data_IF_771238347111
#
_entry.id   IF_771238347111
#
_cell.length_a   1.000
_cell.length_b   1.000
_cell.length_c   1.000
_cell.angle_alpha   90.00
_cell.angle_beta   90.00
_cell.angle_gamma   90.00
#
_symmetry.space_group_name_H-M   'P 1'
#
loop_
_entity.id
_entity.type
_entity.pdbx_description
1 polymer ?
#
# COMPACT_ATOMS: atom_id res chain seq x y z
N UNK A 1 -27.51 19.16 -19.55
CA UNK A 1 -26.97 18.86 -20.29
C UNK A 1 -25.86 19.94 -20.01
N UNK A 2 -24.53 19.06 -19.85
CA UNK A 2 -23.62 19.71 -19.12
C UNK A 2 -23.08 20.77 -20.16
N UNK A 3 -22.95 22.56 -19.57
CA UNK A 3 -22.23 23.23 -20.60
C UNK A 3 -20.81 22.59 -21.44
N UNK A 4 -20.63 22.54 -22.91
CA UNK A 4 -19.52 22.49 -23.72
C UNK A 4 -18.36 22.88 -22.83
N UNK A 5 -16.69 22.59 -22.27
CA UNK A 5 -16.15 23.17 -21.93
C UNK A 5 -15.48 23.90 -23.02
N UNK A 6 -14.85 25.04 -22.76
CA UNK A 6 -14.24 25.94 -23.19
C UNK A 6 -12.80 25.90 -24.13
N UNK A 7 -12.24 26.03 -25.54
CA UNK A 7 -11.09 25.86 -25.36
C UNK A 7 -9.72 25.88 -24.66
N UNK A 8 -10.15 27.17 -23.71
CA UNK A 8 -9.22 27.40 -22.50
C UNK A 8 -9.09 27.00 -21.37
N UNK A 9 -10.79 25.99 -21.11
CA UNK A 9 -10.46 24.42 -19.90
C UNK A 9 -9.87 23.33 -20.41
N UNK A 10 -9.90 23.40 -21.51
CA UNK A 10 -9.36 22.04 -22.37
C UNK A 10 -7.91 21.95 -22.45
N UNK A 11 -7.52 22.96 -22.48
CA UNK A 11 -6.12 23.42 -22.77
C UNK A 11 -5.39 23.40 -21.20
N UNK A 12 -5.94 24.25 -20.17
CA UNK A 12 -5.82 23.60 -18.88
C UNK A 12 -5.48 22.32 -18.22
N UNK A 13 -6.74 21.36 -18.87
CA UNK A 13 -6.63 20.45 -18.48
C UNK A 13 -5.68 19.30 -18.77
N UNK A 14 -5.18 19.48 -20.08
CA UNK A 14 -4.11 19.01 -20.96
C UNK A 14 -2.91 19.47 -20.16
N UNK A 15 -2.52 20.51 -19.78
CA UNK A 15 -1.28 20.48 -19.26
C UNK A 15 -1.19 20.38 -18.20
N UNK A 16 -2.46 20.29 -17.03
CA UNK A 16 -1.87 19.33 -15.48
C UNK A 16 -1.76 18.04 -15.86
N UNK A 17 -2.62 17.45 -16.82
CA UNK A 17 -2.45 15.88 -17.33
C UNK A 17 -1.27 15.52 -17.55
N UNK A 18 -0.65 16.62 -18.60
CA UNK A 18 0.71 16.75 -19.15
C UNK A 18 2.15 16.33 -17.78
N UNK A 19 1.58 16.97 -16.95
CA UNK A 19 2.40 17.90 -15.68
C UNK A 19 2.44 16.31 -15.00
N UNK A 20 1.76 15.96 -14.75
CA UNK A 20 0.94 14.33 -13.91
C UNK A 20 1.47 13.44 -14.57
N UNK A 21 1.35 13.16 -15.88
CA UNK A 21 2.24 12.27 -16.33
C UNK A 21 3.67 12.18 -16.23
N UNK A 22 4.51 13.19 -16.47
CA UNK A 22 5.50 13.75 -16.33
C UNK A 22 6.34 13.18 -15.03
N UNK A 23 5.54 14.16 -13.84
CA UNK A 23 6.05 13.54 -12.72
C UNK A 23 5.72 11.87 -12.25
N UNK A 24 4.55 11.60 -12.67
CA UNK A 24 4.58 9.71 -12.27
C UNK A 24 5.49 9.29 -13.06
N UNK A 25 6.23 9.46 -14.51
CA UNK A 25 7.11 8.98 -14.69
C UNK A 25 8.49 9.25 -13.95
N UNK A 26 8.66 10.51 -14.06
CA UNK A 26 9.86 10.42 -13.13
C UNK A 26 10.35 9.42 -11.99
N UNK A 27 8.75 10.17 -10.81
CA UNK A 27 9.23 8.67 -9.89
C UNK A 27 8.67 7.44 -9.67
N UNK A 28 8.22 6.96 -10.91
CA UNK A 28 7.80 5.49 -11.79
C UNK A 28 9.19 4.95 -11.81
N UNK A 29 9.94 5.86 -11.83
CA UNK A 29 11.60 4.98 -12.84
C UNK A 29 13.09 5.23 -11.46
N UNK A 30 12.76 6.08 -10.48
CA UNK A 30 13.22 6.09 -9.05
C UNK A 30 12.52 4.99 -8.19
N UNK A 31 11.23 5.08 -8.69
CA UNK A 31 10.86 4.00 -7.27
C UNK A 31 10.94 2.41 -6.91
N UNK A 32 11.26 1.96 -8.39
CA UNK A 32 11.90 0.01 -8.74
C UNK A 32 13.25 0.28 -7.50
N UNK A 33 14.28 1.33 -7.68
CA UNK A 33 15.35 1.11 -6.62
C UNK A 33 15.19 1.49 -5.01
N UNK A 34 14.15 2.16 -4.86
CA UNK A 34 13.71 2.72 -3.43
C UNK A 34 12.77 1.54 -3.14
N UNK A 35 12.00 0.69 -3.42
CA UNK A 35 11.24 -0.48 -3.19
C UNK A 35 12.44 -1.69 -2.94
N UNK A 36 13.17 -1.88 -3.52
CA UNK A 36 14.60 -2.92 -3.48
C UNK A 36 15.23 -2.50 -2.41
N UNK A 37 15.47 -1.07 -2.24
CA UNK A 37 16.37 -0.97 -1.03
C UNK A 37 15.33 -1.09 0.11
N UNK A 38 14.64 -0.59 0.49
CA UNK A 38 13.37 -0.64 1.83
C UNK A 38 13.04 -1.91 1.90
N UNK A 39 12.83 -2.59 0.93
CA UNK A 39 12.65 -4.62 0.97
C UNK A 39 13.56 -5.30 1.88
N UNK A 40 15.12 -4.73 1.37
CA UNK A 40 16.43 -5.60 1.48
C UNK A 40 16.42 -4.44 3.06
N UNK A 41 16.32 -3.52 3.66
CA UNK A 41 16.40 -3.01 4.91
C UNK A 41 15.14 -3.92 5.75
N UNK A 42 14.29 -3.76 5.78
CA UNK A 42 13.06 -4.64 6.38
C UNK A 42 13.23 -5.73 6.52
N UNK A 43 14.15 -6.63 5.67
CA UNK A 43 14.26 -8.18 5.59
C UNK A 43 15.36 -8.63 7.01
N UNK A 44 16.24 -7.65 6.76
CA UNK A 44 17.38 -7.14 7.60
C UNK A 44 16.72 -6.83 9.14
N UNK A 45 15.75 -6.29 9.43
CA UNK A 45 15.00 -5.49 10.98
C UNK A 45 14.83 -6.91 10.91
N UNK A 46 13.95 -7.47 10.46
CA UNK A 46 12.83 -8.91 10.63
C UNK A 46 13.52 -10.39 11.09
N UNK A 47 14.47 -10.22 9.78
CA UNK A 47 15.53 -11.24 10.75
C UNK A 47 16.16 -10.91 11.81
N UNK A 48 16.72 -9.62 12.41
CA UNK A 48 17.33 -9.64 13.49
C UNK A 48 16.85 -9.54 14.67
N UNK A 49 15.10 -9.42 14.83
CA UNK A 49 14.29 -9.67 15.65
C UNK A 49 14.01 -10.84 15.69
N UNK A 50 13.78 -11.87 14.59
CA UNK A 50 13.52 -13.58 14.50
C UNK A 50 14.47 -14.51 15.42
N UNK A 51 15.35 -13.76 14.98
CA UNK A 51 17.02 -14.06 15.54
C UNK A 51 16.92 -13.55 17.11
N UNK A 52 16.79 -12.33 17.49
CA UNK A 52 17.03 -12.23 19.24
C UNK A 52 16.09 -13.12 19.83
N UNK A 53 14.59 -13.66 18.96
CA UNK A 53 13.42 -14.37 19.76
C UNK A 53 13.49 -15.59 19.41
N UNK A 54 14.58 -16.11 18.54
CA UNK A 54 14.71 -17.59 18.66
C UNK A 54 13.75 -18.30 18.02
N UNK A 55 13.01 -17.69 16.95
CA UNK A 55 11.92 -18.30 16.10
C UNK A 55 12.41 -19.00 14.53
N UNK A 56 11.80 -19.67 14.64
CA UNK A 56 12.78 -21.02 13.66
C UNK A 56 11.87 -20.46 12.13
N UNK A 57 12.22 -18.91 11.93
CA UNK A 57 11.75 -18.53 10.63
C UNK A 57 12.60 -17.40 9.75
N UNK A 58 12.64 -17.55 8.67
CA UNK A 58 13.42 -16.57 8.20
C UNK A 58 13.11 -15.77 6.61
N UNK A 59 13.09 -14.52 6.79
CA UNK A 59 12.63 -14.04 5.36
C UNK A 59 13.85 -13.91 4.49
N UNK A 60 13.44 -13.94 2.83
CA UNK A 60 14.44 -14.01 1.80
C UNK A 60 14.01 -12.73 1.06
N UNK A 61 14.93 -12.20 0.60
CA UNK A 61 14.33 -11.56 -0.99
C UNK A 61 14.49 -12.31 -1.71
N UNK A 62 13.81 -12.37 -2.72
CA UNK A 62 13.99 -13.49 -3.64
C UNK A 62 12.97 -12.90 -4.82
N UNK A 63 13.15 -12.86 -6.22
CA UNK A 63 12.96 -11.63 -7.19
C UNK A 63 11.65 -10.81 -6.95
N UNK A 64 12.37 -9.92 -6.27
CA UNK A 64 11.68 -8.52 -5.72
C UNK A 64 10.30 -9.33 -4.84
N UNK A 65 9.95 -10.48 -4.81
CA UNK A 65 8.98 -10.89 -3.26
C UNK A 65 9.64 -11.05 -1.99
N UNK A 66 9.10 -10.59 -1.11
CA UNK A 66 10.11 -11.11 0.61
C UNK A 66 8.83 -12.42 0.86
N UNK A 67 10.03 -13.55 0.84
CA UNK A 67 9.93 -14.81 0.83
C UNK A 67 10.14 -15.14 2.26
N UNK A 68 8.87 -15.67 3.11
CA UNK A 68 9.38 -16.45 4.47
C UNK A 68 9.64 -17.65 4.04
N UNK A 69 10.90 -18.26 5.03
CA UNK A 69 11.41 -19.60 4.88
C UNK A 69 11.08 -20.16 6.74
N UNK A 70 10.24 -21.06 6.61
CA UNK A 70 10.24 -21.98 8.26
C UNK A 70 11.18 -22.92 8.31
N UNK A 71 11.71 -22.69 9.24
CA UNK A 71 13.09 -23.53 9.35
C UNK A 71 12.62 -24.58 10.24
N UNK A 72 13.15 -25.63 10.29
CA UNK A 72 12.32 -27.47 11.14
C UNK A 72 11.74 -27.96 10.33
N UNK A 73 11.02 -27.78 9.55
CA UNK A 73 9.76 -28.58 8.63
C UNK A 73 10.11 -29.60 7.87
N UNK A 74 11.53 -29.93 7.42
CA UNK A 74 12.05 -30.68 6.88
C UNK A 74 11.72 -30.16 5.01
N UNK A 75 11.01 -29.22 4.99
CA UNK A 75 10.72 -28.58 3.52
C UNK A 75 10.63 -26.76 4.03
N UNK A 76 11.53 -26.07 3.12
CA UNK A 76 10.95 -24.47 3.64
C UNK A 76 9.31 -24.27 3.34
N UNK A 77 8.46 -23.68 4.11
CA UNK A 77 7.38 -23.35 3.46
C UNK A 77 7.56 -22.03 2.72
N UNK A 78 7.75 -21.66 1.45
CA UNK A 78 7.34 -20.20 1.11
C UNK A 78 6.32 -19.55 0.78
N UNK A 79 6.01 -18.59 1.68
CA UNK A 79 4.90 -17.55 1.65
C UNK A 79 5.38 -16.23 0.86
N UNK A 80 5.01 -16.48 -0.29
CA UNK A 80 5.51 -15.07 -1.65
C UNK A 80 4.33 -13.86 -0.53
N UNK A 81 5.58 -12.51 0.35
CA UNK A 81 4.05 -11.19 0.31
C UNK A 81 4.66 -10.40 -0.81
N UNK A 82 3.69 -10.98 -1.94
CA UNK A 82 3.14 -9.93 -3.00
C UNK A 82 2.31 -8.75 -2.90
N UNK A 83 2.58 -7.42 -2.26
CA UNK A 83 1.70 -6.68 -2.78
C UNK A 83 2.41 -5.27 -2.24
N UNK A 84 3.50 -4.93 -2.09
CA UNK A 84 3.82 -3.53 -1.80
C UNK A 84 3.44 -2.68 -2.83
N UNK A 85 3.58 -2.89 -4.18
CA UNK A 85 3.23 -2.05 -5.29
C UNK A 85 2.06 -1.53 -4.83
N UNK A 86 1.39 -2.02 -4.06
CA UNK A 86 -0.22 -1.06 -4.37
C UNK A 86 -0.28 0.33 -3.50
N UNK A 87 0.93 0.11 -2.35
CA UNK A 87 1.55 1.81 -1.72
C UNK A 87 1.95 2.29 -2.21
N UNK A 88 2.70 1.98 -3.26
CA UNK A 88 4.24 3.19 -3.82
C UNK A 88 2.86 3.68 -5.04
N UNK A 89 2.29 3.04 -5.63
CA UNK A 89 1.23 3.34 -7.04
C UNK A 89 0.44 4.60 -5.86
N UNK A 90 -0.16 4.45 -5.13
CA UNK A 90 -0.99 5.66 -4.62
C UNK A 90 0.03 6.80 -3.84
N UNK A 91 1.42 6.09 -3.28
CA UNK A 91 2.17 7.19 -3.16
C UNK A 91 2.59 8.07 -4.19
N UNK A 92 3.08 7.62 -5.60
CA UNK A 92 3.56 8.02 -6.72
C UNK A 92 2.31 9.13 -7.44
N UNK A 93 0.83 8.23 -7.35
CA UNK A 93 -0.37 9.39 -7.85
C UNK A 93 -0.51 10.48 -6.82
N UNK A 94 -0.23 10.41 -5.56
CA UNK A 94 -0.46 11.47 -4.43
C UNK A 94 0.27 12.67 -4.82
N UNK A 95 1.74 11.94 -4.74
CA UNK A 95 2.96 13.10 -5.19
C UNK A 95 2.73 13.65 -6.13
N UNK A 96 2.77 13.15 -7.34
CA UNK A 96 2.58 13.29 -8.74
C UNK A 96 1.33 14.57 -9.04
N UNK A 97 0.12 14.77 -8.16
CA UNK A 97 -0.90 15.49 -8.44
C UNK A 97 -0.48 16.88 -7.62
N UNK A 98 -0.16 16.39 -6.38
CA UNK A 98 0.45 17.72 -5.88
C UNK A 98 1.85 18.36 -6.69
N UNK A 99 2.82 17.72 -7.40
CA UNK A 99 3.61 18.49 -8.15
C UNK A 99 3.09 18.89 -9.18
N UNK A 100 2.13 18.90 -10.09
CA UNK A 100 1.63 18.50 -11.21
C UNK A 100 0.79 20.14 -11.10
N UNK A 101 0.33 20.39 -9.66
CA UNK A 101 -1.02 21.56 -8.89
C UNK A 101 -0.56 22.54 -9.87
N UNK A 102 -0.73 23.21 -10.83
CA UNK A 102 -0.75 24.70 -11.38
C UNK A 102 -0.58 25.96 -10.08
N UNK A 103 0.20 26.95 -10.44
CA UNK A 103 0.51 28.22 -9.38
C UNK A 103 0.45 27.69 -7.78
N UNK A 104 0.94 26.18 -7.66
CA UNK A 104 1.09 26.47 -6.04
C UNK A 104 2.44 26.47 -5.98
N UNK A 105 2.88 27.42 -4.83
CA UNK A 105 4.58 27.16 -4.75
C UNK A 105 4.87 26.16 -4.08
N UNK A 106 6.31 25.77 -4.03
CA UNK A 106 7.09 24.85 -3.50
C UNK A 106 7.21 24.51 -2.45
N UNK A 107 6.72 25.67 -1.27
CA UNK A 107 6.32 25.21 0.37
C UNK A 107 5.17 24.14 0.01
N UNK A 108 3.65 24.72 -0.20
CA UNK A 108 2.82 24.05 -0.25
C UNK A 108 2.63 22.47 -0.94
N UNK A 109 3.39 22.72 -2.39
CA UNK A 109 3.65 21.24 -2.55
C UNK A 109 4.53 20.22 -1.46
N UNK A 110 5.71 20.27 -1.09
CA UNK A 110 6.35 20.09 -0.30
C UNK A 110 5.16 19.48 1.29
N UNK A 111 4.85 20.88 1.83
CA UNK A 111 3.64 20.15 2.42
C UNK A 111 2.77 19.25 2.42
N UNK A 112 2.12 19.43 0.99
CA UNK A 112 1.24 18.27 0.72
C UNK A 112 1.88 16.88 0.37
N UNK A 113 2.95 17.01 -0.21
CA UNK A 113 3.36 16.06 -0.49
C UNK A 113 3.52 14.94 1.07
N UNK A 114 4.23 15.73 1.81
CA UNK A 114 4.45 14.97 3.39
C UNK A 114 3.29 14.55 3.81
N UNK A 115 1.91 14.86 3.62
CA UNK A 115 0.98 14.91 4.18
C UNK A 115 0.54 13.56 3.89
N UNK A 116 0.23 13.60 2.16
CA UNK A 116 0.35 12.33 1.29
C UNK A 116 1.10 11.34 2.00
N UNK A 117 2.25 11.40 1.97
CA UNK A 117 3.18 10.37 2.19
C UNK A 117 2.86 9.66 4.06
N UNK A 118 2.49 11.00 4.67
CA UNK A 118 2.05 10.15 6.34
C UNK A 118 0.78 9.69 6.32
N UNK A 119 0.07 10.28 5.40
CA UNK A 119 -1.27 9.80 5.41
C UNK A 119 -1.42 8.18 4.73
N UNK A 120 -0.66 8.14 3.79
CA UNK A 120 -0.08 6.52 2.88
C UNK A 120 0.36 5.85 3.71
N UNK A 121 1.54 6.23 4.46
CA UNK A 121 1.98 5.78 5.18
C UNK A 121 1.39 5.59 6.59
N UNK A 122 0.35 5.42 7.20
CA UNK A 122 -0.20 5.23 8.11
C UNK A 122 -1.48 4.09 7.70
N UNK A 123 -1.53 4.45 6.61
CA UNK A 123 -2.90 3.40 5.90
C UNK A 123 -1.96 1.83 5.31
N UNK A 124 -0.71 2.70 5.38
CA UNK A 124 -0.21 0.75 4.81
C UNK A 124 0.54 0.29 6.16
N UNK A 125 0.76 1.15 7.24
CA UNK A 125 1.18 0.61 8.68
C UNK A 125 -0.01 -0.70 9.24
N UNK A 126 -1.43 -0.21 8.96
CA UNK A 126 -2.87 -0.58 9.11
C UNK A 126 -2.77 -1.70 8.32
N UNK A 127 -2.53 -1.71 6.99
CA UNK A 127 -2.31 -2.97 6.28
C UNK A 127 -1.39 -4.59 6.81
N UNK A 128 -0.28 -3.54 7.39
CA UNK A 128 0.91 -4.77 7.42
C UNK A 128 0.03 -5.15 9.37
N UNK A 129 -0.72 -4.10 9.56
CA UNK A 129 -1.04 -4.76 11.15
C UNK A 129 -1.88 -5.84 10.53
N UNK A 130 -3.35 -5.37 10.25
CA UNK A 130 -4.58 -6.70 9.55
C UNK A 130 -3.80 -7.55 8.45
N UNK A 131 -3.06 -7.07 7.92
CA UNK A 131 -2.14 -8.18 6.59
C UNK A 131 -1.99 -9.39 7.16
N UNK A 132 -1.02 -10.11 8.33
CA UNK A 132 -0.83 -11.18 8.70
C UNK A 132 -2.47 -12.02 9.02
N UNK A 133 -3.34 -10.94 9.69
CA UNK A 133 -4.73 -12.02 9.56
C UNK A 133 -5.94 -12.23 8.56
N UNK A 134 -5.21 -11.19 7.61
CA UNK A 134 -6.03 -12.04 5.68
C UNK A 134 -5.22 -12.82 5.87
N UNK A 135 -3.56 -13.07 5.46
CA UNK A 135 -2.84 -14.25 4.90
C UNK A 135 -3.12 -15.66 6.15
N UNK A 136 -3.27 -15.32 7.60
CA UNK A 136 -3.99 -16.45 8.11
C UNK A 136 -5.48 -17.15 7.64
N UNK A 137 -6.34 -16.51 7.60
CA UNK A 137 -7.81 -16.78 7.10
C UNK A 137 -7.75 -17.23 5.83
N UNK A 138 -7.01 -16.38 4.93
CA UNK A 138 -6.77 -17.45 3.70
C UNK A 138 -5.73 -18.36 3.51
N UNK A 139 -4.92 -18.69 4.48
CA UNK A 139 -4.02 -19.94 4.64
C UNK A 139 -5.23 -21.19 5.72
N UNK A 140 -5.97 -20.70 6.65
CA UNK A 140 -6.75 -21.95 7.06
C UNK A 140 -8.00 -21.98 5.97
N UNK A 141 -8.43 -21.37 4.92
CA UNK A 141 -9.80 -21.45 3.87
C UNK A 141 -8.91 -22.16 3.20
N UNK A 142 -7.26 -22.54 2.90
CA UNK A 142 -7.11 -23.15 1.82
C UNK A 142 -6.86 -25.32 2.00
N UNK A 143 -6.88 -24.83 3.59
CA UNK A 143 -7.00 -26.20 4.58
C UNK A 143 -7.92 -27.10 4.01
N UNK A 144 -8.06 -28.56 4.03
CA UNK A 144 -9.26 -29.62 3.81
C UNK A 144 -9.96 -29.07 5.29
N UNK A 145 -11.24 -29.22 5.53
CA UNK A 145 -11.89 -29.13 6.62
C UNK A 145 -11.61 -29.86 7.84
N UNK A 146 -10.87 -31.18 7.84
CA UNK A 146 -10.19 -32.00 8.64
C UNK A 146 -8.91 -30.96 9.14
N UNK A 147 -8.33 -30.61 8.57
CA UNK A 147 -6.64 -29.80 8.52
C UNK A 147 -6.93 -28.76 9.70
N UNK A 148 -7.83 -28.11 8.96
CA UNK A 148 -8.08 -26.80 9.76
C UNK A 148 -9.15 -26.93 10.95
N UNK A 149 -9.83 -28.43 11.18
CA UNK A 149 -10.32 -28.69 12.50
C UNK A 149 -8.94 -28.79 13.56
N UNK A 150 -8.39 -29.74 13.49
CA UNK A 150 -7.06 -29.99 14.09
C UNK A 150 -5.95 -28.94 14.02
N UNK A 151 -5.84 -27.88 13.48
CA UNK A 151 -5.20 -26.40 13.38
C UNK A 151 -5.77 -25.68 14.64
N UNK A 152 -7.16 -25.75 14.03
CA UNK A 152 -8.20 -24.75 15.11
C UNK A 152 -8.26 -25.25 16.79
N UNK A 153 -8.09 -26.41 16.48
CA UNK A 153 -8.07 -27.13 18.26
C UNK A 153 -6.55 -27.35 18.82
N UNK A 154 -5.90 -27.28 17.97
CA UNK A 154 -4.35 -27.02 18.78
C UNK A 154 -4.04 -25.39 18.93
N UNK A 155 -4.84 -24.90 18.42
CA UNK A 155 -4.59 -23.13 18.35
C UNK A 155 -5.68 -22.33 19.82
N UNK A 156 -6.37 -23.23 20.36
CA UNK A 156 -7.49 -22.55 21.03
C UNK A 156 -8.22 -21.51 20.40
N UNK A 157 -8.40 -21.19 21.22
CA UNK A 157 -9.58 -19.63 21.44
C UNK A 157 -8.64 -18.53 20.76
N UNK A 158 -7.31 -18.20 21.08
CA UNK A 158 -6.47 -17.58 19.88
C UNK A 158 -6.89 -17.30 18.44
N UNK A 159 -6.82 -18.76 17.91
CA UNK A 159 -6.69 -18.75 16.56
C UNK A 159 -8.81 -18.99 16.09
N UNK A 160 -9.35 -19.27 16.81
CA UNK A 160 -10.64 -19.62 16.65
C UNK A 160 -11.46 -18.05 16.26
N UNK A 161 -11.22 -17.24 17.74
CA UNK A 161 -11.44 -15.39 17.58
C UNK A 161 -10.80 -14.83 16.08
N UNK A 162 -9.77 -15.26 15.19
CA UNK A 162 -9.16 -15.07 14.34
C UNK A 162 -9.37 -15.75 12.54
N UNK A 163 -10.55 -16.73 13.09
CA UNK A 163 -10.78 -17.76 12.08
C UNK A 163 -12.18 -16.82 11.28
N UNK A 164 -13.14 -16.22 12.24
CA UNK A 164 -14.28 -15.56 11.66
C UNK A 164 -13.60 -13.72 11.24
N UNK A 165 -13.64 -13.69 9.85
CA UNK A 165 -13.72 -12.37 9.63
C UNK A 165 -14.85 -11.13 10.45
N UNK A 166 -14.60 -10.87 10.82
CA UNK A 166 -15.18 -10.28 11.66
C UNK A 166 -15.44 -8.67 10.49
N UNK A 167 -16.75 -7.81 10.27
CA UNK A 167 -17.24 -6.87 9.15
C UNK A 167 -16.16 -6.00 9.02
N UNK A 168 -14.65 -5.95 10.33
CA UNK A 168 -13.53 -5.10 9.41
C UNK A 168 -12.40 -5.57 8.54
N UNK A 169 -12.34 -7.11 8.03
CA UNK A 169 -11.75 -7.52 6.88
C UNK A 169 -12.29 -7.60 5.82
N UNK A 170 -13.76 -7.28 4.93
CA UNK A 170 -14.27 -6.88 4.00
C UNK A 170 -13.73 -5.48 4.26
N UNK A 171 -14.33 -4.64 4.57
CA UNK A 171 -14.37 -2.94 4.64
C UNK A 171 -12.45 -2.44 4.21
N UNK A 172 -11.49 -3.77 4.91
CA UNK A 172 -10.08 -3.49 4.88
C UNK A 172 -9.78 -3.84 3.93
N UNK A 173 -10.37 -4.79 3.20
CA UNK A 173 -9.87 -5.67 1.22
C UNK A 173 -10.13 -4.19 0.47
N UNK A 174 -11.30 -3.59 0.79
CA UNK A 174 -11.65 -2.59 -0.30
C UNK A 174 -11.12 -1.26 0.01
N UNK A 175 -11.19 -1.11 1.51
CA UNK A 175 -9.92 -0.12 1.39
C UNK A 175 -8.67 -0.05 0.85
N UNK A 176 -7.72 -1.47 0.81
CA UNK A 176 -6.65 -1.65 0.21
C UNK A 176 -6.78 -1.76 -1.03
N UNK A 177 -8.02 -1.74 -1.56
CA UNK A 177 -7.90 -1.83 -3.15
C UNK A 177 -8.12 -0.71 -3.76
N UNK A 178 -9.17 -0.12 -3.53
CA UNK A 178 -10.25 1.35 -4.07
C UNK A 178 -9.54 2.56 -3.11
N UNK A 179 -10.10 2.30 -1.77
CA UNK A 179 -9.69 3.20 -1.03
C UNK A 179 -9.07 4.62 -0.96
N UNK A 180 -7.41 3.78 -0.81
CA UNK A 180 -6.22 4.94 -0.88
C UNK A 180 -6.06 5.44 -1.61
N UNK A 181 -6.28 4.93 -2.68
CA UNK A 181 -6.07 6.01 -4.53
C UNK A 181 -7.83 7.16 -4.05
N UNK A 182 -8.68 6.78 -3.76
CA UNK A 182 -9.81 7.48 -3.57
C UNK A 182 -9.44 8.88 -2.77
N UNK A 183 -8.78 7.99 -1.80
CA UNK A 183 -8.59 8.99 -0.49
C UNK A 183 -7.54 10.46 -0.79
N UNK A 184 -6.22 9.93 -1.56
CA UNK A 184 -5.03 10.31 -2.25
C UNK A 184 -5.86 11.60 -3.18
N UNK A 185 -6.87 11.23 -3.85
CA UNK A 185 -7.52 12.09 -5.08
C UNK A 185 -8.51 13.04 -4.04
N UNK A 186 -8.91 12.68 -3.13
CA UNK A 186 -10.03 13.33 -1.97
C UNK A 186 -9.12 14.70 -1.58
N UNK A 187 -7.95 14.33 -0.89
CA UNK A 187 -6.93 15.12 -0.06
C UNK A 187 -6.40 16.68 -1.24
N UNK A 188 -6.49 15.77 -2.31
CA UNK A 188 -5.78 16.59 -3.47
C UNK A 188 -6.70 17.11 -3.56
N UNK A 189 -7.37 17.12 -4.05
CA UNK A 189 -8.83 18.25 -4.97
C UNK A 189 -9.54 19.20 -2.89
N UNK A 190 -9.34 18.65 -2.37
CA UNK A 190 -9.87 19.31 -1.01
C UNK A 190 -8.67 20.60 -0.71
N UNK A 191 -7.21 19.91 -1.26
CA UNK A 191 -5.75 21.59 -0.53
C UNK A 191 -5.94 22.00 -2.53
N UNK A 192 -6.23 21.74 -3.18
CA UNK A 192 -5.91 22.43 -4.92
C UNK A 192 -7.41 23.12 -4.63
N UNK A 193 -8.13 22.78 -3.42
CA UNK A 193 -9.52 23.94 -4.44
C UNK A 193 -9.08 25.48 -4.71
N UNK A 194 -8.60 26.06 -4.10
CA UNK A 194 -8.32 27.25 -4.34
C UNK A 194 -7.52 27.05 -5.79
N UNK A 195 -6.72 26.29 -5.86
CA UNK A 195 -5.66 26.57 -7.20
C UNK A 195 -6.40 26.04 -8.71
N UNK A 196 -7.43 25.51 -7.81
CA UNK A 196 -8.15 24.11 -9.17
C UNK A 196 -9.83 25.84 -9.52
N UNK A 197 -9.72 26.85 -8.24
CA UNK A 197 -10.95 27.43 -8.82
C UNK A 197 -10.57 28.85 -9.12
N UNK A 198 -8.95 29.47 -8.99
CA UNK A 198 -8.58 30.54 -8.88
C UNK A 198 -9.00 31.06 -10.73
N UNK A 199 -9.73 30.84 -11.21
CA UNK A 199 -10.18 31.33 -12.28
C UNK A 199 -11.28 31.42 -13.03
N UNK A 200 -12.32 32.24 -11.96
CA UNK A 200 -13.32 33.20 -12.53
C UNK A 200 -12.62 34.69 -13.24
#
# INVERSE_FOLDING_TARGET
MLPRPTTERLDRALRLFVRFLLASALLFLVWRVMDEAYLRLLTQIVNGLFFLTDEPARFALQDGALVVNLMGFGRPLSLQLGGNHIFYLNLIVGIALFAATPAADWRWQVKWAGWVLLLTGATHLVSLWYGPELIFQDFLLSLSPTDRMQLLELGGDIWRDRAEPGLATPIFAAWRHFGRLGFVVVIWLFASRNYLRLSR
#
